data_IF_651773344436
#
_entry.id   IF_651773344436
#
_cell.length_a   1.000
_cell.length_b   1.000
_cell.length_c   1.000
_cell.angle_alpha   90.00
_cell.angle_beta   90.00
_cell.angle_gamma   90.00
#
_symmetry.space_group_name_H-M   'P 1'
#
loop_
_entity.id
_entity.type
_entity.pdbx_description
1 polymer ?
#
# COMPACT_ATOMS: atom_id res chain seq x y z
N UNK A 1 6.85 -16.55 27.90
CA UNK A 1 7.58 -16.52 26.56
C UNK A 1 8.49 -17.25 26.65
N UNK A 2 8.62 -18.18 27.04
CA UNK A 2 10.23 -18.96 27.72
C UNK A 2 10.63 -19.90 27.33
N UNK A 3 9.21 -20.77 26.56
CA UNK A 3 9.49 -22.07 26.00
C UNK A 3 10.78 -22.09 24.33
N UNK A 4 10.41 -20.48 23.65
CA UNK A 4 11.13 -20.90 22.49
C UNK A 4 12.61 -20.53 21.64
N UNK A 5 13.27 -20.03 23.54
CA UNK A 5 14.15 -19.39 22.92
C UNK A 5 15.81 -19.88 22.77
N UNK A 6 15.95 -21.56 23.14
CA UNK A 6 16.69 -22.76 23.41
C UNK A 6 16.81 -22.64 21.57
N UNK A 7 15.37 -22.71 21.06
CA UNK A 7 15.51 -22.57 19.19
C UNK A 7 15.61 -21.33 18.75
N UNK A 8 15.22 -20.22 19.06
CA UNK A 8 15.80 -19.20 18.64
C UNK A 8 17.50 -18.61 18.60
N UNK A 9 17.78 -19.23 19.60
CA UNK A 9 18.85 -18.90 19.49
C UNK A 9 20.23 -19.93 18.52
N UNK A 10 19.58 -20.97 18.45
CA UNK A 10 20.10 -22.40 17.34
C UNK A 10 19.89 -21.63 16.04
N UNK A 11 18.91 -20.93 15.78
CA UNK A 11 18.20 -20.56 14.50
C UNK A 11 18.61 -19.24 14.13
N UNK A 12 19.41 -18.70 15.04
CA UNK A 12 19.91 -17.15 14.70
C UNK A 12 21.26 -17.60 14.81
N UNK A 13 22.45 -18.45 15.15
CA UNK A 13 22.99 -19.23 14.90
C UNK A 13 23.19 -19.35 13.50
N UNK A 14 21.94 -20.25 12.89
CA UNK A 14 22.04 -21.09 11.28
C UNK A 14 22.21 -19.67 10.65
N UNK A 15 21.06 -18.73 10.77
CA UNK A 15 20.86 -17.17 9.90
C UNK A 15 22.31 -16.31 10.14
N UNK A 16 23.51 -16.65 10.48
CA UNK A 16 24.56 -16.08 10.54
C UNK A 16 25.51 -16.52 10.23
N UNK A 17 25.47 -17.75 9.65
CA UNK A 17 26.10 -18.74 8.80
C UNK A 17 25.69 -18.10 6.75
N UNK A 18 24.37 -17.89 6.78
CA UNK A 18 23.84 -17.62 5.65
C UNK A 18 24.75 -16.45 5.13
N UNK A 19 25.12 -16.09 4.01
CA UNK A 19 25.47 -14.82 3.14
C UNK A 19 24.53 -13.61 3.17
N UNK A 20 25.04 -12.61 3.15
CA UNK A 20 23.98 -11.24 2.95
C UNK A 20 22.86 -11.94 2.36
N UNK A 21 23.28 -12.31 0.62
CA UNK A 21 22.11 -12.18 -0.64
C UNK A 21 20.88 -13.15 0.09
N UNK A 22 21.85 -14.41 0.77
CA UNK A 22 20.72 -15.47 1.19
C UNK A 22 19.55 -15.47 2.37
N UNK A 23 20.16 -14.17 3.34
CA UNK A 23 19.50 -13.72 3.88
C UNK A 23 18.67 -12.68 3.45
N UNK A 24 18.52 -11.83 2.51
CA UNK A 24 17.93 -11.03 1.86
C UNK A 24 16.80 -11.89 0.85
N UNK A 25 16.85 -12.71 0.44
CA UNK A 25 15.76 -14.07 -0.43
C UNK A 25 14.80 -14.63 0.64
N UNK A 26 15.51 -15.16 2.04
CA UNK A 26 14.67 -15.22 2.64
C UNK A 26 13.85 -14.67 3.57
N UNK A 27 14.24 -13.44 4.02
CA UNK A 27 13.48 -12.15 4.40
C UNK A 27 12.20 -12.38 3.28
N UNK A 28 12.59 -12.05 2.22
CA UNK A 28 11.52 -11.65 1.05
C UNK A 28 10.49 -13.21 1.05
N UNK A 29 10.72 -14.33 1.09
CA UNK A 29 10.25 -15.31 1.05
C UNK A 29 9.14 -15.50 2.45
N UNK A 30 9.60 -15.01 3.32
CA UNK A 30 9.04 -15.45 4.68
C UNK A 30 7.75 -14.19 4.49
N UNK A 31 8.40 -13.29 4.04
CA UNK A 31 7.29 -12.06 3.93
C UNK A 31 6.17 -12.18 3.17
N UNK A 32 6.55 -12.53 1.88
CA UNK A 32 5.40 -13.25 0.89
C UNK A 32 4.76 -13.78 1.29
N UNK A 33 4.90 -15.27 1.86
CA UNK A 33 4.08 -16.18 2.97
C UNK A 33 3.20 -15.48 3.50
N UNK A 34 4.13 -14.57 4.60
CA UNK A 34 3.21 -13.92 5.94
C UNK A 34 2.07 -13.13 5.24
N UNK A 35 2.54 -12.15 4.55
CA UNK A 35 1.40 -11.49 3.47
C UNK A 35 0.35 -11.88 2.83
N UNK A 36 0.25 -13.11 2.24
CA UNK A 36 -0.42 -14.31 1.50
C UNK A 36 -1.73 -14.77 2.77
N UNK A 37 -0.94 -15.05 3.51
CA UNK A 37 -1.83 -16.43 4.92
C UNK A 37 -2.96 -14.65 5.74
N UNK A 38 -1.82 -13.34 5.68
CA UNK A 38 -2.98 -12.45 6.41
C UNK A 38 -4.08 -11.48 5.58
N UNK A 39 -3.66 -11.43 4.25
CA UNK A 39 -4.93 -11.69 3.19
C UNK A 39 -5.70 -12.20 2.99
N UNK A 40 -5.58 -13.94 3.67
CA UNK A 40 -6.45 -14.81 3.11
C UNK A 40 -7.63 -14.85 4.46
N UNK A 41 -6.86 -14.23 6.00
CA UNK A 41 -7.33 -13.81 7.15
C UNK A 41 -7.94 -13.03 7.27
N UNK A 42 -7.80 -11.57 7.09
CA UNK A 42 -8.34 -10.47 6.34
C UNK A 42 -9.72 -10.90 5.63
N UNK A 43 -9.53 -11.53 4.74
CA UNK A 43 -10.86 -11.66 3.60
C UNK A 43 -11.73 -12.43 4.18
N UNK A 44 -11.59 -13.80 5.32
CA UNK A 44 -12.18 -14.22 5.79
C UNK A 44 -12.74 -13.58 7.29
N UNK A 45 -12.42 -12.60 7.72
CA UNK A 45 -12.98 -11.84 8.70
C UNK A 45 -13.52 -12.63 9.54
N UNK A 46 -12.41 -13.54 10.30
CA UNK A 46 -13.02 -14.32 11.71
C UNK A 46 -11.58 -14.27 12.69
N UNK A 47 -11.92 -14.19 13.82
CA UNK A 47 -11.16 -14.00 14.91
C UNK A 47 -10.60 -15.35 15.02
N UNK A 48 -9.56 -15.65 16.02
CA UNK A 48 -8.65 -16.58 16.06
C UNK A 48 -8.86 -17.73 16.53
N UNK A 49 -10.17 -17.68 17.27
CA UNK A 49 -11.60 -18.61 17.76
C UNK A 49 -12.16 -18.84 16.95
N UNK A 50 -12.00 -18.99 15.78
CA UNK A 50 -12.88 -18.92 14.42
C UNK A 50 -14.33 -18.13 14.25
N UNK A 51 -14.43 -17.36 15.31
CA UNK A 51 -15.82 -16.61 15.27
C UNK A 51 -16.01 -15.87 14.35
N UNK A 52 -16.76 -15.12 13.43
CA UNK A 52 -16.97 -14.23 12.63
C UNK A 52 -17.03 -12.54 13.12
N UNK A 53 -16.21 -11.50 12.89
CA UNK A 53 -16.16 -10.48 13.05
C UNK A 53 -17.36 -9.55 12.68
N UNK A 54 -17.72 -8.92 13.70
CA UNK A 54 -19.33 -8.37 14.15
C UNK A 54 -19.16 -7.23 12.61
N UNK A 55 -20.53 -7.37 11.97
CA UNK A 55 -20.21 -6.55 11.10
C UNK A 55 -19.73 -5.02 11.01
N UNK A 56 -19.09 -4.23 10.19
CA UNK A 56 -19.28 -2.67 9.83
C UNK A 56 -20.41 -2.18 10.25
N UNK A 57 -20.15 -1.03 11.25
CA UNK A 57 -21.59 -0.46 10.72
C UNK A 57 -21.34 0.61 9.41
N UNK A 58 -22.76 0.49 8.74
CA UNK A 58 -22.97 1.03 7.67
C UNK A 58 -22.80 2.78 7.34
N UNK A 59 -21.95 3.36 7.14
CA UNK A 59 -22.25 4.69 7.43
C UNK A 59 -23.00 4.82 6.13
N UNK A 60 -23.78 5.70 6.34
CA UNK A 60 -24.57 6.30 4.99
C UNK A 60 -24.07 7.47 4.25
N UNK A 61 -23.68 6.76 3.06
CA UNK A 61 -23.04 7.31 1.82
C UNK A 61 -23.87 8.62 1.35
N UNK A 62 -23.79 9.91 2.21
CA UNK A 62 -24.12 11.21 1.05
C UNK A 62 -23.31 11.04 -0.08
N UNK A 63 -24.10 10.89 -0.99
CA UNK A 63 -23.35 10.20 -2.74
C UNK A 63 -23.51 11.87 -3.39
N UNK A 64 -23.42 12.82 -2.79
CA UNK A 64 -23.25 14.51 -2.83
C UNK A 64 -21.41 14.74 -3.11
N UNK A 65 -20.69 14.47 -2.30
CA UNK A 65 -19.30 14.92 -2.38
C UNK A 65 -18.48 14.31 -2.93
N UNK A 66 -18.42 12.85 -3.28
CA UNK A 66 -17.53 12.45 -4.31
C UNK A 66 -17.63 12.89 -6.00
N UNK A 67 -18.63 13.62 -6.61
CA UNK A 67 -18.39 13.88 -7.63
C UNK A 67 -17.91 15.76 -7.77
N UNK A 68 -18.17 15.81 -6.91
CA UNK A 68 -17.20 17.69 -6.46
C UNK A 68 -15.73 17.21 -7.05
N UNK A 69 -14.93 15.75 -6.38
CA UNK A 69 -13.78 16.09 -6.53
C UNK A 69 -13.05 15.65 -7.95
N UNK A 70 -14.11 14.76 -8.79
CA UNK A 70 -14.02 14.16 -9.82
C UNK A 70 -13.35 15.50 -11.07
N UNK A 71 -14.44 16.55 -10.78
CA UNK A 71 -14.62 17.47 -11.51
C UNK A 71 -13.22 18.26 -11.46
N UNK A 72 -12.40 18.69 -10.26
CA UNK A 72 -11.25 19.54 -9.90
C UNK A 72 -10.40 18.55 -10.64
N UNK A 73 -10.48 17.37 -11.22
CA UNK A 73 -8.95 16.33 -11.45
C UNK A 73 -8.79 16.72 -13.07
N UNK A 74 -10.00 16.68 -13.51
CA UNK A 74 -10.32 17.14 -15.24
C UNK A 74 -9.62 18.44 -15.91
N UNK A 75 -10.12 19.89 -14.91
CA UNK A 75 -10.01 20.86 -15.72
C UNK A 75 -8.31 21.46 -15.59
N UNK A 76 -7.52 20.68 -15.12
CA UNK A 76 -6.25 20.53 -15.63
C UNK A 76 -5.26 20.02 -16.59
N UNK A 77 -5.84 19.75 -18.04
CA UNK A 77 -5.20 19.76 -19.29
C UNK A 77 -6.32 20.94 -20.16
N UNK A 78 -5.70 22.10 -19.94
CA UNK A 78 -6.33 22.85 -20.81
C UNK A 78 -4.81 23.23 -22.23
N UNK A 79 -5.79 22.90 -23.70
CA UNK A 79 -4.36 23.01 -24.45
C UNK A 79 -3.38 24.43 -24.56
N UNK A 80 -2.21 23.38 -25.17
CA UNK A 80 -1.22 24.53 -25.68
C UNK A 80 -1.61 24.61 -26.38
N UNK A 81 -2.04 26.14 -26.75
CA UNK A 81 -2.31 27.06 -28.25
C UNK A 81 -1.78 28.60 -27.93
N UNK A 82 -0.64 29.19 -28.18
CA UNK A 82 -0.88 30.50 -29.05
C UNK A 82 0.04 31.42 -27.73
N UNK A 83 1.16 31.72 -28.21
CA UNK A 83 1.75 32.70 -27.80
C UNK A 83 1.32 34.02 -28.66
N UNK A 84 1.16 35.36 -27.75
CA UNK A 84 1.02 36.42 -28.54
C UNK A 84 2.46 37.45 -28.02
N UNK A 85 3.46 36.70 -29.24
CA UNK A 85 4.60 37.79 -29.52
C UNK A 85 4.66 37.85 -30.68
N UNK A 86 4.35 39.29 -31.20
CA UNK A 86 4.69 40.50 -32.64
C UNK A 86 3.31 41.36 -32.31
N UNK A 87 3.79 41.79 -31.81
CA UNK A 87 3.38 43.61 -32.50
C UNK A 87 4.80 44.55 -32.55
N UNK A 88 5.04 44.53 -33.59
CA UNK A 88 6.04 45.89 -34.33
C UNK A 88 5.38 46.81 -33.82
N UNK A 89 6.98 47.45 -33.37
CA UNK A 89 7.40 48.82 -33.35
C UNK A 89 7.81 49.64 -34.01
N UNK A 90 6.46 49.78 -35.26
CA UNK A 90 7.36 50.86 -36.64
C UNK A 90 7.01 52.54 -35.64
N UNK A 91 8.45 52.91 -35.82
CA UNK A 91 8.80 54.37 -35.51
C UNK A 91 7.88 55.58 -35.78
N UNK A 92 7.63 56.70 -35.29
CA UNK A 92 7.61 58.06 -35.64
C UNK A 92 8.22 59.11 -34.79
#
# INVERSE_FOLDING_TARGET
>A
MSELNPFDTLLAGLIAKLSPQSRKSLAVAVSKRLRAGQQQHIKRQQAPDGTPYAPRKTRLRNKKRLRDRADVLQTAHGPLSESPGQQRCSGG
#
